data_IF_037097205664
#
_entry.id   IF_037097205664
#
_cell.length_a   1.000
_cell.length_b   1.000
_cell.length_c   1.000
_cell.angle_alpha   90.00
_cell.angle_beta   90.00
_cell.angle_gamma   90.00
#
_symmetry.space_group_name_H-M   'P 1'
#
loop_
_entity.id
_entity.type
_entity.pdbx_description
1 polymer ?
#
# COMPACT_ATOMS: atom_id res chain seq x y z
N UNK A 1 15.81 28.76 12.22
CA UNK A 1 15.23 28.82 12.21
C UNK A 1 14.85 28.40 11.43
N UNK A 2 15.13 28.14 11.55
CA UNK A 2 13.94 28.28 10.79
C UNK A 2 14.02 26.81 9.91
N UNK A 3 13.62 25.72 9.67
CA UNK A 3 13.50 25.02 9.19
C UNK A 3 13.31 25.40 7.71
N UNK A 4 13.36 25.20 6.25
CA UNK A 4 12.91 26.12 5.56
C UNK A 4 11.60 25.36 5.63
N UNK A 5 10.61 26.60 4.79
CA UNK A 5 9.67 25.60 4.24
C UNK A 5 9.11 24.81 3.54
N UNK A 6 10.41 24.19 2.67
CA UNK A 6 10.53 23.07 2.39
C UNK A 6 10.13 21.92 3.46
N UNK A 7 11.14 21.76 4.05
CA UNK A 7 11.02 20.70 5.54
C UNK A 7 9.48 20.79 6.12
N UNK A 8 9.03 21.82 6.39
CA UNK A 8 7.94 21.96 6.92
C UNK A 8 6.75 21.39 5.81
N UNK A 9 6.76 21.63 4.53
CA UNK A 9 6.12 21.10 3.99
C UNK A 9 6.19 19.44 3.65
N UNK A 10 7.06 18.94 3.57
CA UNK A 10 7.88 17.70 3.49
C UNK A 10 7.03 17.23 5.03
N UNK A 11 7.18 17.27 6.29
CA UNK A 11 6.46 16.87 7.18
C UNK A 11 5.11 17.05 7.34
N UNK A 12 4.57 18.03 7.10
CA UNK A 12 3.18 18.20 6.68
C UNK A 12 2.38 16.80 5.81
N UNK A 13 3.44 16.54 5.09
CA UNK A 13 2.57 15.79 4.08
C UNK A 13 2.74 14.29 4.68
N UNK A 14 3.93 14.21 4.99
CA UNK A 14 4.22 12.82 5.94
C UNK A 14 3.20 12.88 6.73
N UNK A 15 2.82 13.70 7.77
CA UNK A 15 2.49 13.42 8.83
C UNK A 15 0.43 13.04 8.00
N UNK A 16 0.03 13.72 7.28
CA UNK A 16 -1.13 13.72 6.48
C UNK A 16 -1.35 12.06 5.77
N UNK A 17 -0.42 11.68 5.31
CA UNK A 17 0.18 10.35 4.70
C UNK A 17 0.38 9.10 5.55
N UNK A 18 0.55 9.27 6.59
CA UNK A 18 0.68 8.44 7.44
C UNK A 18 -0.59 8.40 8.22
N UNK A 19 -1.32 9.17 8.96
CA UNK A 19 -2.70 9.51 8.89
C UNK A 19 -3.81 9.03 8.22
N UNK A 20 -3.09 8.99 7.20
CA UNK A 20 -4.45 8.35 5.87
C UNK A 20 -4.41 7.04 5.89
N UNK A 21 -3.25 6.72 6.07
CA UNK A 21 -2.78 4.87 5.88
C UNK A 21 -2.83 4.64 7.36
N UNK A 22 -3.37 5.06 8.49
CA UNK A 22 -3.84 4.35 9.73
C UNK A 22 -4.87 3.90 10.22
N UNK A 23 -5.90 3.41 8.93
CA UNK A 23 -6.85 3.20 8.90
C UNK A 23 -7.07 1.96 8.15
N UNK A 24 -7.47 0.58 8.51
CA UNK A 24 -7.74 -0.42 7.40
C UNK A 24 -8.33 -0.26 6.17
N UNK A 25 -10.06 0.37 6.18
CA UNK A 25 -10.73 0.46 5.21
C UNK A 25 -9.98 1.47 4.17
N UNK A 26 -9.07 2.52 4.40
CA UNK A 26 -8.56 3.51 3.58
C UNK A 26 -7.29 2.59 2.98
N UNK A 27 -6.47 1.72 3.39
CA UNK A 27 -5.46 0.98 3.28
C UNK A 27 -5.79 0.34 1.81
N UNK A 28 -7.49 -0.56 2.31
CA UNK A 28 -7.95 -1.48 1.33
C UNK A 28 -8.74 -0.56 -0.16
N UNK A 29 -8.79 0.59 0.05
CA UNK A 29 -9.10 1.62 -1.11
C UNK A 29 -8.42 1.74 -1.79
N UNK A 30 -7.00 2.52 -1.30
CA UNK A 30 -5.85 2.75 -1.98
C UNK A 30 -5.31 0.80 -2.62
N UNK A 31 -5.46 0.09 -2.10
CA UNK A 31 -5.00 -0.96 -2.67
C UNK A 31 -5.96 -1.30 -3.74
N UNK A 32 -7.28 -0.93 -3.85
CA UNK A 32 -8.30 -0.86 -4.91
C UNK A 32 -8.11 -0.32 -6.03
N UNK A 33 -7.33 0.95 -5.52
CA UNK A 33 -6.93 2.02 -6.73
C UNK A 33 -5.74 1.75 -7.64
N UNK A 34 -4.92 1.08 -6.54
CA UNK A 34 -3.49 0.73 -7.40
C UNK A 34 -3.91 -0.43 -8.61
N UNK A 35 -5.16 -1.33 -8.85
CA UNK A 35 -5.17 -1.92 -10.15
C UNK A 35 -6.11 -1.17 -10.88
N UNK A 36 -6.27 0.32 -10.92
CA UNK A 36 -7.04 1.05 -11.37
C UNK A 36 -8.22 1.74 -10.85
N UNK A 37 -8.59 3.14 -11.90
CA UNK A 37 -9.46 3.88 -11.30
C UNK A 37 -11.48 3.53 -10.90
N UNK A 38 -11.70 3.68 -9.75
CA UNK A 38 -13.18 3.25 -9.62
C UNK A 38 -13.72 4.24 -9.20
N UNK A 39 -15.43 4.31 -9.29
CA UNK A 39 -16.18 5.20 -8.79
C UNK A 39 -16.86 4.84 -7.29
N UNK A 40 -16.60 5.78 -6.35
CA UNK A 40 -17.16 5.31 -5.09
C UNK A 40 -18.48 4.33 -4.95
N UNK A 41 -19.18 4.27 -5.65
CA UNK A 41 -20.14 3.25 -5.41
C UNK A 41 -19.35 2.06 -5.59
N UNK A 42 -18.18 2.10 -6.69
CA UNK A 42 -17.43 0.39 -7.06
C UNK A 42 -16.60 0.55 -5.92
N UNK A 43 -16.64 1.56 -4.63
CA UNK A 43 -15.65 1.50 -3.96
C UNK A 43 -15.80 1.01 -2.54
N UNK A 44 -17.32 1.28 -2.53
CA UNK A 44 -18.28 0.67 -1.45
C UNK A 44 -18.91 -0.32 -1.45
N UNK A 45 -18.86 -0.86 -2.51
CA UNK A 45 -19.37 -2.46 -2.61
C UNK A 45 -19.16 -3.28 -2.00
N UNK A 46 -17.73 -3.42 -1.84
CA UNK A 46 -16.94 -4.40 -1.13
C UNK A 46 -16.95 -4.90 0.56
N UNK A 47 -17.19 -3.19 0.33
CA UNK A 47 -16.77 -2.98 2.53
C UNK A 47 -17.57 -2.91 2.55
N UNK A 48 -19.33 -3.07 2.42
CA UNK A 48 -20.56 -2.93 3.10
C UNK A 48 -21.01 -2.13 3.90
N UNK A 49 -20.69 -0.55 3.28
CA UNK A 49 -20.53 0.49 3.86
C UNK A 49 -21.32 1.20 3.05
N UNK A 50 -22.28 2.38 3.49
CA UNK A 50 -22.65 3.07 3.18
C UNK A 50 -21.74 4.43 2.30
N UNK A 51 -22.59 4.86 0.58
CA UNK A 51 -21.80 5.70 0.21
C UNK A 51 -21.45 6.75 1.26
N UNK A 52 -22.05 7.60 1.98
CA UNK A 52 -21.34 8.83 3.15
C UNK A 52 -20.20 8.49 3.92
N UNK A 53 -20.29 6.95 4.22
CA UNK A 53 -19.23 6.42 5.35
C UNK A 53 -17.72 6.13 4.47
N UNK A 54 -18.24 5.97 3.20
CA UNK A 54 -16.56 5.63 2.10
C UNK A 54 -15.94 7.28 1.59
N UNK A 55 -16.87 7.75 1.70
CA UNK A 55 -16.77 9.27 1.12
C UNK A 55 -15.92 10.20 1.48
N UNK A 56 -16.32 9.62 3.12
CA UNK A 56 -15.59 10.66 4.16
C UNK A 56 -13.94 9.96 4.06
N UNK A 57 -13.83 8.72 4.17
CA UNK A 57 -12.58 8.24 3.70
C UNK A 57 -12.06 8.72 2.38
N UNK A 58 -12.49 8.41 1.38
CA UNK A 58 -12.42 9.60 0.32
C UNK A 58 -11.52 10.57 0.36
N UNK A 59 -12.47 11.44 1.36
CA UNK A 59 -11.92 12.90 1.43
C UNK A 59 -10.89 13.07 2.13
N UNK A 60 -10.71 11.86 3.33
CA UNK A 60 -9.21 12.19 3.99
C UNK A 60 -8.15 11.71 2.85
N UNK A 61 -7.94 11.23 2.38
CA UNK A 61 -7.41 10.19 1.13
C UNK A 61 -7.00 11.63 -0.19
N UNK A 62 -7.79 12.07 -0.11
CA UNK A 62 -7.97 13.26 -1.18
C UNK A 62 -7.15 14.73 -0.42
N UNK A 63 -7.41 15.00 0.55
CA UNK A 63 -7.17 15.93 1.45
C UNK A 63 -4.84 15.26 1.46
N UNK A 64 -4.55 14.36 1.39
CA UNK A 64 -3.73 13.93 1.73
C UNK A 64 -2.95 13.73 0.95
N UNK A 65 -3.50 13.91 -0.89
CA UNK A 65 -2.95 14.04 -2.10
C UNK A 65 -2.75 12.35 -2.32
N UNK A 66 -3.48 11.77 -1.64
CA UNK A 66 -3.12 10.07 -2.32
C UNK A 66 -4.11 9.43 -3.33
N UNK A 67 -5.42 10.26 -3.44
CA UNK A 67 -5.99 9.97 -4.21
C UNK A 67 -6.88 11.68 -5.11
N UNK A 68 -7.10 11.12 -6.30
CA UNK A 68 -7.72 12.35 -7.18
C UNK A 68 -9.02 11.80 -7.34
N UNK A 69 -9.97 12.95 -7.60
CA UNK A 69 -11.15 12.53 -8.21
C UNK A 69 -11.10 13.21 -9.89
N UNK A 70 -12.00 13.02 -10.74
CA UNK A 70 -11.79 13.42 -11.95
C UNK A 70 -13.42 14.02 -11.58
N UNK A 71 -12.51 15.59 -12.22
CA UNK A 71 -14.00 16.46 -12.18
C UNK A 71 -14.94 16.35 -13.65
N UNK A 72 -14.96 14.60 -13.90
CA UNK A 72 -15.95 14.58 -15.45
C UNK A 72 -17.62 13.98 -14.18
N UNK A 73 -18.41 14.54 -15.19
CA UNK A 73 -19.62 14.84 -14.37
C UNK A 73 -20.22 13.84 -13.85
N UNK A 74 -20.45 12.70 -14.68
CA UNK A 74 -21.07 11.20 -14.30
C UNK A 74 -20.45 10.24 -13.52
N UNK A 75 -19.36 10.34 -13.62
CA UNK A 75 -18.45 8.83 -12.61
C UNK A 75 -18.23 9.23 -11.63
N UNK A 76 -16.96 10.55 -11.93
CA UNK A 76 -15.92 11.18 -10.61
C UNK A 76 -15.23 9.86 -10.42
N UNK A 77 -14.62 9.27 -10.97
CA UNK A 77 -13.67 8.31 -10.94
C UNK A 77 -12.75 8.52 -9.61
N UNK A 78 -12.35 7.79 -8.70
CA UNK A 78 -10.71 8.15 -8.00
C UNK A 78 -9.91 7.26 -8.56
N UNK A 79 -8.67 8.28 -8.39
CA UNK A 79 -7.54 7.66 -9.09
C UNK A 79 -6.38 7.58 -8.07
N UNK A 80 -5.80 6.69 -7.95
CA UNK A 80 -4.80 6.56 -7.08
C UNK A 80 -3.85 7.72 -7.59
N UNK A 81 -3.04 8.73 -6.66
CA UNK A 81 -1.72 9.32 -6.89
C UNK A 81 -0.89 8.64 -5.88
N UNK A 82 0.54 7.93 -6.17
CA UNK A 82 1.52 7.80 -5.44
C UNK A 82 2.65 8.49 -4.88
N UNK A 83 2.81 9.62 -5.20
CA UNK A 83 3.99 10.81 -4.79
C UNK A 83 3.54 11.13 -3.46
N UNK A 84 2.56 10.72 -3.07
CA UNK A 84 2.45 10.70 -1.47
C UNK A 84 3.31 9.23 -0.55
N UNK A 85 3.02 8.56 -1.19
CA UNK A 85 3.33 7.24 -1.03
C UNK A 85 5.35 6.97 -1.40
N UNK A 86 5.42 7.56 -2.38
CA UNK A 86 6.86 7.82 -2.47
C UNK A 86 7.66 8.53 -1.75
N UNK A 87 7.12 9.94 -1.62
CA UNK A 87 7.83 10.22 -0.22
C UNK A 87 8.26 9.32 0.86
N UNK A 88 6.91 8.61 1.34
CA UNK A 88 6.73 8.08 2.40
C UNK A 88 8.24 7.31 2.25
N UNK A 89 8.12 6.20 1.98
CA UNK A 89 8.97 5.25 0.90
C UNK A 89 10.54 6.25 0.87
N UNK A 90 10.61 7.16 0.60
CA UNK A 90 12.04 7.97 0.66
C UNK A 90 12.30 8.02 2.33
N UNK A 91 11.38 8.61 3.34
CA UNK A 91 11.79 8.53 4.70
C UNK A 91 11.71 7.66 5.06
N UNK A 92 11.44 5.98 4.71
CA UNK A 92 11.42 4.74 5.24
C UNK A 92 12.96 4.31 5.20
N UNK A 93 13.74 4.74 3.77
CA UNK A 93 14.71 4.52 3.34
C UNK A 93 15.76 4.69 4.33
N UNK A 94 15.50 5.74 4.99
CA UNK A 94 16.32 6.16 6.04
C UNK A 94 17.04 5.16 7.04
N UNK A 95 16.25 4.23 7.36
CA UNK A 95 16.00 3.08 8.45
C UNK A 95 16.16 1.47 7.50
N UNK A 96 16.23 1.52 6.48
CA UNK A 96 16.36 0.24 5.72
C UNK A 96 17.95 -0.82 6.18
N UNK A 97 18.88 -0.20 6.61
CA UNK A 97 19.52 -0.85 7.39
C UNK A 97 19.48 -1.32 8.64
N UNK A 98 18.49 -1.06 9.23
CA UNK A 98 17.99 -1.85 10.21
C UNK A 98 16.69 -2.73 10.48
N UNK A 99 16.00 -3.17 8.47
CA UNK A 99 15.58 -4.21 9.07
C UNK A 99 15.86 -4.90 7.75
N UNK A 100 16.58 -4.17 6.76
CA UNK A 100 16.89 -5.05 5.40
C UNK A 100 18.04 -6.64 5.96
N UNK A 101 19.11 -6.54 6.99
CA UNK A 101 19.63 -7.75 7.72
C UNK A 101 18.30 -9.01 7.86
N UNK A 102 17.24 -8.73 8.48
CA UNK A 102 15.77 -9.09 8.77
C UNK A 102 15.39 -9.95 7.48
N UNK A 103 15.20 -8.95 6.56
CA UNK A 103 14.71 -9.36 6.36
C UNK A 103 15.52 -10.64 4.38
N UNK A 104 16.83 -10.25 4.42
CA UNK A 104 17.51 -10.79 3.98
C UNK A 104 17.46 -12.75 4.68
N UNK A 105 17.55 -12.50 6.25
CA UNK A 105 17.23 -13.58 6.98
C UNK A 105 16.15 -14.31 6.50
N UNK A 106 14.97 -13.92 6.66
CA UNK A 106 14.13 -14.56 6.25
C UNK A 106 13.77 -15.07 4.80
N UNK A 107 14.32 -14.48 3.81
CA UNK A 107 14.43 -14.71 2.74
C UNK A 107 15.31 -16.26 2.60
N UNK A 108 16.18 -15.88 3.29
CA UNK A 108 16.77 -17.18 3.29
C UNK A 108 16.52 -18.16 3.76
N UNK A 109 15.56 -18.29 4.76
CA UNK A 109 14.92 -19.40 5.41
C UNK A 109 14.32 -19.84 4.95
N UNK A 110 12.85 -18.73 3.86
CA UNK A 110 11.85 -19.44 3.20
C UNK A 110 12.48 -20.23 2.11
N UNK A 111 13.75 -19.90 1.62
CA UNK A 111 14.11 -20.38 0.19
C UNK A 111 15.16 -22.01 0.71
N UNK A 112 15.23 -21.93 1.52
CA UNK A 112 16.22 -22.96 2.16
C UNK A 112 14.36 -24.23 2.32
N UNK A 113 13.77 -23.49 2.80
CA UNK A 113 12.51 -24.21 3.38
C UNK A 113 11.55 -25.03 1.72
N UNK A 114 12.10 -24.01 0.82
CA UNK A 114 11.42 -24.28 -0.77
C UNK A 114 12.61 -24.88 -1.19
N UNK A 115 13.71 -25.15 -0.61
CA UNK A 115 14.42 -25.95 -1.19
C UNK A 115 14.26 -27.68 -0.92
N UNK A 116 14.25 -27.20 0.64
CA UNK A 116 13.84 -28.74 1.42
C UNK A 116 12.52 -29.16 0.47
N UNK A 117 11.51 -28.76 0.18
CA UNK A 117 10.30 -29.12 -0.08
C UNK A 117 10.69 -29.84 -1.12
N UNK A 118 11.26 -29.34 -2.42
CA UNK A 118 11.48 -29.45 -3.54
C UNK A 118 12.30 -30.84 -3.69
N UNK A 119 13.24 -30.88 -2.65
CA UNK A 119 13.92 -32.28 -2.09
C UNK A 119 13.00 -33.34 -2.19
N UNK A 120 11.88 -32.88 -1.39
CA UNK A 120 11.55 -34.06 -0.64
C UNK A 120 10.30 -34.34 -1.71
N UNK A 121 9.52 -33.40 -2.62
CA UNK A 121 8.79 -34.15 -3.66
C UNK A 121 10.29 -35.06 -4.63
N UNK A 122 10.68 -34.61 -5.11
CA UNK A 122 11.54 -35.22 -5.86
C UNK A 122 12.18 -36.76 -5.42
N UNK A 123 12.40 -36.86 -3.91
CA UNK A 123 12.75 -37.63 -3.64
C UNK A 123 11.69 -38.93 -3.60
N UNK A 124 10.13 -38.43 -3.50
CA UNK A 124 8.73 -39.34 -3.27
C UNK A 124 8.44 -39.46 -4.88
N UNK A 125 9.37 -38.60 -5.77
CA UNK A 125 8.58 -38.88 -7.33
C UNK A 125 9.11 -39.88 -7.62
N UNK A 126 11.16 -39.81 -7.46
CA UNK A 126 11.91 -40.56 -7.86
C UNK A 126 12.29 -41.97 -6.33
N UNK A 127 11.32 -42.28 -5.61
CA UNK A 127 11.18 -43.54 -4.76
C UNK A 127 10.34 -44.69 -5.71
N UNK A 128 9.50 -44.24 -6.45
CA UNK A 128 8.66 -45.34 -6.69
C UNK A 128 9.24 -46.24 -7.94
N UNK A 129 9.63 -47.40 -7.76
CA UNK A 129 10.31 -48.48 -8.08
C UNK A 129 9.26 -49.18 -9.20
N UNK A 130 9.63 -49.30 -10.23
CA UNK A 130 8.74 -49.98 -11.53
C UNK A 130 8.25 -51.57 -11.21
#
# INVERSE_FOLDING_TARGET
>A
MKGSSYTEGIRDRLDATFAALANPTRRAILARLAQGEASVGELAEPFAMTQPAISRHLKVLEEAGLISRSRDAQRRPCRLEAEPLAEAVGWLEEYRRFWEGRFQRLDAVLDEMKRERTEDDSQAKGGTPP
#
